data_IF_006272826840
#
_entry.id   IF_006272826840
#
_cell.length_a   1.000
_cell.length_b   1.000
_cell.length_c   1.000
_cell.angle_alpha   90.00
_cell.angle_beta   90.00
_cell.angle_gamma   90.00
#
_symmetry.space_group_name_H-M   'P 1'
#
loop_
_entity.id
_entity.type
_entity.pdbx_description
1 polymer ?
#
# COMPACT_ATOMS: atom_id res chain seq x y z
N UNK A 1 -16.78 21.23 -17.59
CA UNK A 1 -16.77 20.11 -17.79
C UNK A 1 -17.38 19.32 -18.72
N UNK A 2 -16.27 18.66 -19.91
CA UNK A 2 -17.50 18.30 -21.01
C UNK A 2 -17.58 17.23 -21.16
N UNK A 3 -18.77 16.31 -20.93
CA UNK A 3 -18.59 14.82 -21.39
C UNK A 3 -18.76 14.58 -22.78
N UNK A 4 -17.91 13.68 -23.31
CA UNK A 4 -17.76 13.08 -24.89
C UNK A 4 -19.23 12.49 -25.21
N UNK A 5 -19.97 13.44 -25.92
CA UNK A 5 -21.32 13.75 -26.41
C UNK A 5 -22.35 12.84 -25.50
N UNK A 6 -22.38 12.87 -24.05
CA UNK A 6 -23.13 12.75 -22.74
C UNK A 6 -22.86 11.33 -23.06
N UNK A 7 -22.04 10.63 -23.49
CA UNK A 7 -21.42 9.34 -22.93
C UNK A 7 -20.86 9.37 -21.45
N UNK A 8 -22.01 8.80 -20.52
CA UNK A 8 -21.44 8.91 -18.42
C UNK A 8 -21.60 7.51 -18.17
N UNK A 9 -22.33 6.61 -19.10
CA UNK A 9 -22.58 5.08 -18.48
C UNK A 9 -20.90 4.32 -18.85
N UNK A 10 -20.24 4.76 -19.76
CA UNK A 10 -18.69 4.12 -19.96
C UNK A 10 -17.73 4.07 -19.07
N UNK A 11 -17.88 4.35 -17.93
CA UNK A 11 -16.53 4.45 -16.83
C UNK A 11 -16.62 5.89 -16.35
N UNK A 12 -15.42 5.79 -15.88
CA UNK A 12 -14.85 7.24 -15.50
C UNK A 12 -14.90 8.31 -16.83
N UNK A 13 -15.14 9.85 -16.45
CA UNK A 13 -15.01 11.20 -17.04
C UNK A 13 -13.05 10.99 -17.48
N UNK A 14 -12.55 10.88 -16.59
CA UNK A 14 -11.17 11.04 -16.22
C UNK A 14 -10.42 9.44 -15.77
N UNK A 15 -9.42 9.01 -16.85
CA UNK A 15 -8.92 7.53 -16.86
C UNK A 15 -7.57 7.60 -15.21
N UNK A 16 -7.48 9.09 -15.16
CA UNK A 16 -6.27 8.90 -13.89
C UNK A 16 -6.95 10.05 -13.05
N UNK A 17 -8.54 9.81 -12.49
CA UNK A 17 -9.34 10.12 -11.52
C UNK A 17 -9.81 8.76 -10.47
N UNK A 18 -10.06 7.80 -11.08
CA UNK A 18 -10.14 6.09 -10.23
C UNK A 18 -9.15 6.24 -9.42
N UNK A 19 -8.33 6.88 -8.69
CA UNK A 19 -7.02 6.99 -8.08
C UNK A 19 -7.62 7.10 -6.43
N UNK A 20 -8.78 7.57 -6.23
CA UNK A 20 -9.30 8.63 -5.39
C UNK A 20 -10.26 7.34 -4.74
N UNK A 21 -9.30 6.71 -3.33
CA UNK A 21 -9.84 5.70 -2.34
C UNK A 21 -11.20 6.59 -2.04
N UNK A 22 -12.33 5.39 -1.86
CA UNK A 22 -13.60 5.92 -1.31
C UNK A 22 -12.94 6.25 0.31
N UNK A 23 -13.09 7.21 0.57
CA UNK A 23 -12.76 7.94 1.97
C UNK A 23 -13.52 6.90 2.82
N UNK A 24 -12.55 6.66 4.23
CA UNK A 24 -12.89 6.16 5.51
C UNK A 24 -14.56 6.66 6.28
N UNK A 25 -14.73 7.75 6.17
CA UNK A 25 -15.53 9.05 6.62
C UNK A 25 -16.54 8.56 6.11
N UNK A 26 -16.82 8.15 4.70
CA UNK A 26 -17.82 7.92 3.85
C UNK A 26 -19.06 7.09 4.51
N UNK A 27 -18.66 6.23 5.22
CA UNK A 27 -19.09 5.59 6.24
C UNK A 27 -19.67 5.51 7.27
N UNK A 28 -20.69 5.08 7.69
CA UNK A 28 -21.52 5.49 9.32
C UNK A 28 -20.96 4.28 10.15
N UNK A 29 -21.11 4.81 11.26
CA UNK A 29 -20.97 4.13 12.36
C UNK A 29 -21.98 2.45 12.42
N UNK A 30 -22.79 2.87 11.55
CA UNK A 30 -24.01 1.38 11.48
C UNK A 30 -23.32 0.40 10.47
N UNK A 31 -22.54 1.01 9.56
CA UNK A 31 -21.97 0.15 8.57
C UNK A 31 -20.98 -0.77 8.87
N UNK A 32 -19.45 0.09 10.00
CA UNK A 32 -18.61 -0.50 10.85
C UNK A 32 -19.31 -1.69 11.78
N UNK A 33 -20.35 -1.11 12.63
CA UNK A 33 -21.02 -2.41 13.52
C UNK A 33 -21.91 -3.55 12.53
N UNK A 34 -21.91 -3.44 11.62
CA UNK A 34 -22.65 -4.29 10.31
C UNK A 34 -21.44 -5.02 9.97
N UNK A 35 -20.49 -4.21 9.44
CA UNK A 35 -19.24 -5.17 9.43
C UNK A 35 -18.46 -6.20 10.23
N UNK A 36 -18.68 -5.65 11.38
CA UNK A 36 -17.78 -6.09 12.40
C UNK A 36 -18.71 -7.46 12.99
N UNK A 37 -19.85 -7.28 12.99
CA UNK A 37 -21.28 -8.41 13.53
C UNK A 37 -21.32 -9.60 12.29
N UNK A 38 -20.58 -9.38 11.10
CA UNK A 38 -20.06 -10.33 9.92
C UNK A 38 -18.92 -10.83 10.27
N UNK A 39 -18.10 -10.70 10.83
CA UNK A 39 -16.99 -11.33 11.35
C UNK A 39 -16.94 -11.70 12.01
N UNK A 40 -17.75 -10.94 13.62
CA UNK A 40 -17.98 -11.61 14.59
C UNK A 40 -19.24 -13.08 14.81
N UNK A 41 -19.50 -14.67 14.40
CA UNK A 41 -20.09 -15.46 14.31
C UNK A 41 -19.69 -15.88 15.93
N UNK A 42 -20.72 -16.04 16.47
CA UNK A 42 -20.67 -16.58 18.28
C UNK A 42 -20.12 -18.16 17.72
N UNK A 43 -18.87 -18.11 17.94
CA UNK A 43 -18.10 -19.53 17.51
C UNK A 43 -16.37 -19.40 17.27
N UNK A 44 -17.02 -18.31 16.49
CA UNK A 44 -15.38 -18.07 15.62
C UNK A 44 -14.62 -16.98 16.27
N UNK A 45 -13.69 -18.04 17.08
CA UNK A 45 -12.27 -16.72 17.45
C UNK A 45 -11.66 -16.61 16.28
N UNK A 46 -10.88 -15.13 16.38
CA UNK A 46 -10.30 -14.38 15.28
C UNK A 46 -8.63 -15.48 15.70
N UNK A 47 -8.66 -16.66 15.57
CA UNK A 47 -7.82 -17.65 15.88
C UNK A 47 -8.08 -19.08 15.44
N UNK A 48 -9.10 -19.44 14.52
CA UNK A 48 -9.75 -20.73 13.72
C UNK A 48 -9.88 -20.57 12.74
N UNK A 49 -9.55 -19.20 11.51
CA UNK A 49 -9.40 -19.45 10.40
C UNK A 49 -8.16 -20.36 9.93
N UNK A 50 -8.25 -21.45 9.26
CA UNK A 50 -7.22 -21.90 8.22
C UNK A 50 -6.43 -20.75 7.70
N UNK A 51 -4.65 -21.08 7.68
CA UNK A 51 -3.91 -20.12 7.35
C UNK A 51 -3.92 -19.51 5.56
N UNK A 52 -5.23 -20.16 4.96
CA UNK A 52 -5.28 -20.53 3.42
C UNK A 52 -6.54 -19.19 3.16
N UNK A 53 -7.70 -19.52 4.07
CA UNK A 53 -8.52 -18.23 4.24
C UNK A 53 -8.25 -17.20 4.67
N UNK A 54 -7.35 -16.85 5.85
CA UNK A 54 -6.68 -15.46 6.02
C UNK A 54 -5.76 -14.85 4.84
N UNK A 55 -5.15 -15.38 3.93
CA UNK A 55 -4.06 -15.65 2.59
C UNK A 55 -5.24 -15.40 1.69
N UNK A 56 -6.25 -15.23 1.38
CA UNK A 56 -7.11 -15.17 0.31
C UNK A 56 -8.11 -13.68 0.93
N UNK A 57 -8.63 -13.67 2.08
CA UNK A 57 -9.21 -12.39 2.49
C UNK A 57 -7.74 -11.09 2.42
N UNK A 58 -7.26 -11.36 2.87
CA UNK A 58 -5.47 -10.79 2.87
C UNK A 58 -5.51 -10.20 1.27
N UNK A 59 -5.29 -11.31 0.67
CA UNK A 59 -5.46 -11.07 -0.92
C UNK A 59 -6.44 -10.03 -1.42
N UNK A 60 -7.35 -10.09 -0.95
CA UNK A 60 -8.74 -9.42 -1.14
C UNK A 60 -8.71 -8.03 -1.05
N UNK A 61 -8.37 -7.80 0.38
CA UNK A 61 -7.70 -6.54 0.99
C UNK A 61 -6.60 -6.21 0.16
N UNK A 62 -5.61 -6.67 0.43
CA UNK A 62 -4.48 -6.28 -0.54
C UNK A 62 -4.79 -5.50 -2.47
N UNK A 63 -6.08 -6.21 -2.16
CA UNK A 63 -6.94 -5.18 -4.08
C UNK A 63 -7.59 -3.88 -3.22
N UNK A 64 -7.41 -3.52 -2.07
CA UNK A 64 -8.33 -2.43 -1.57
C UNK A 64 -6.95 -1.57 -1.36
N UNK A 65 -6.57 -1.53 -0.72
CA UNK A 65 -5.25 -1.11 -0.41
C UNK A 65 -4.09 0.33 -0.91
N UNK A 66 -4.46 1.24 -0.69
CA UNK A 66 -3.23 2.41 -0.36
C UNK A 66 -3.55 3.20 0.70
N UNK A 67 -3.60 3.34 1.85
CA UNK A 67 -3.89 4.73 2.81
C UNK A 67 -4.43 4.26 4.40
N UNK A 68 -5.26 2.94 4.01
CA UNK A 68 -6.46 2.25 5.24
C UNK A 68 -4.45 1.84 6.26
N UNK A 69 -3.89 0.79 5.73
CA UNK A 69 -3.24 0.42 6.67
C UNK A 69 -2.34 0.57 7.87
N UNK A 70 -1.87 1.98 7.41
CA UNK A 70 -1.31 2.83 8.15
C UNK A 70 -2.12 3.61 9.23
N UNK A 71 -3.45 4.03 8.89
CA UNK A 71 -4.37 4.00 9.66
C UNK A 71 -4.99 3.59 11.01
N UNK A 72 -5.31 2.08 10.41
CA UNK A 72 -5.51 1.20 11.35
C UNK A 72 -4.56 0.88 11.89
N UNK A 73 -3.11 -0.06 11.04
CA UNK A 73 -1.85 -0.10 12.16
C UNK A 73 -1.44 0.78 13.28
N UNK A 74 -1.75 1.98 13.23
CA UNK A 74 -1.70 2.92 14.38
C UNK A 74 -2.58 3.25 15.24
N UNK A 75 -4.24 2.68 14.48
CA UNK A 75 -5.34 2.51 15.77
C UNK A 75 -5.75 1.68 16.78
N UNK A 76 -5.37 0.04 16.02
CA UNK A 76 -5.70 -0.76 16.70
C UNK A 76 -4.04 -1.48 17.09
N UNK A 77 -3.51 -1.96 18.60
CA UNK A 77 -2.74 -2.74 18.95
C UNK A 77 -3.57 -3.72 18.61
N UNK A 78 -2.59 -4.61 18.04
CA UNK A 78 -3.07 -6.33 17.73
C UNK A 78 -3.42 -7.44 19.13
N UNK A 79 -2.80 -6.51 19.96
CA UNK A 79 -2.23 -7.71 21.08
C UNK A 79 -3.37 -8.46 22.12
N UNK A 80 -4.90 -7.73 21.87
CA UNK A 80 -5.95 -8.11 22.71
C UNK A 80 -7.15 -8.10 22.09
N UNK A 81 -8.16 -8.81 22.42
CA UNK A 81 -9.63 -8.99 21.60
C UNK A 81 -10.37 -7.03 22.30
N UNK A 82 -10.48 -6.88 21.06
CA UNK A 82 -11.57 -5.72 20.84
C UNK A 82 -12.96 -5.88 20.72
N UNK A 83 -13.32 -5.45 21.97
CA UNK A 83 -14.75 -5.03 22.34
C UNK A 83 -15.68 -4.28 21.28
N UNK A 84 -16.76 -4.15 21.05
CA UNK A 84 -17.46 -3.65 19.54
C UNK A 84 -17.92 -1.73 20.32
N UNK A 85 -17.58 -1.99 21.51
CA UNK A 85 -17.70 -0.31 21.84
C UNK A 85 -16.48 0.60 21.49
N UNK A 86 -15.29 -0.69 22.03
CA UNK A 86 -13.61 -0.44 21.70
C UNK A 86 -13.48 0.17 20.25
N UNK A 87 -13.76 -0.64 19.27
CA UNK A 87 -13.77 -0.51 17.57
C UNK A 87 -14.90 -0.04 17.14
N UNK A 88 -15.80 0.98 17.86
CA UNK A 88 -16.38 1.65 17.08
C UNK A 88 -15.65 3.25 17.58
N UNK A 89 -15.29 3.05 18.50
CA UNK A 89 -14.62 4.94 19.10
C UNK A 89 -13.31 4.92 18.38
N UNK A 90 -12.53 3.49 18.19
CA UNK A 90 -11.55 3.62 17.18
C UNK A 90 -11.44 3.79 15.89
N UNK A 91 -13.03 3.49 15.43
CA UNK A 91 -13.54 3.68 13.78
C UNK A 91 -13.67 5.18 13.78
N UNK A 92 -13.95 5.94 15.05
CA UNK A 92 -14.83 6.91 14.64
C UNK A 92 -13.54 8.46 14.46
N UNK A 93 -12.70 8.15 15.42
CA UNK A 93 -11.05 8.93 15.76
C UNK A 93 -10.21 8.63 13.96
N UNK A 94 -10.32 7.49 13.33
CA UNK A 94 -10.01 7.02 11.83
C UNK A 94 -10.79 7.85 10.79
N UNK A 95 -12.33 8.16 11.05
CA UNK A 95 -12.82 8.84 9.95
C UNK A 95 -12.58 10.26 10.17
N UNK A 96 -12.48 10.93 12.05
CA UNK A 96 -11.98 11.88 12.27
C UNK A 96 -10.87 12.73 11.57
N UNK A 97 -9.83 11.40 11.67
CA UNK A 97 -8.69 11.73 10.88
C UNK A 97 -8.42 11.79 9.35
N UNK A 98 -9.41 10.80 8.87
CA UNK A 98 -9.43 11.02 7.48
C UNK A 98 -10.25 12.22 6.50
N UNK A 99 -11.32 12.48 7.40
CA UNK A 99 -11.56 14.20 7.04
C UNK A 99 -10.58 15.03 7.16
N UNK A 100 -9.57 14.86 8.27
CA UNK A 100 -8.72 16.11 8.41
C UNK A 100 -7.57 16.28 7.10
N UNK A 101 -7.54 14.77 6.65
CA UNK A 101 -6.43 14.80 5.78
C UNK A 101 -6.97 15.17 4.49
N UNK A 102 -8.22 14.93 4.40
CA UNK A 102 -8.91 15.66 3.03
C UNK A 102 -8.71 17.04 3.03
N UNK A 103 -9.65 17.02 4.17
CA UNK A 103 -9.83 19.04 4.11
C UNK A 103 -8.39 19.63 3.74
N UNK A 104 -7.13 19.25 4.48
CA UNK A 104 -5.76 20.01 4.09
C UNK A 104 -5.70 19.68 2.98
N UNK A 105 -5.82 18.10 2.28
CA UNK A 105 -5.37 18.03 0.66
C UNK A 105 -6.05 18.84 -0.10
N UNK A 106 -7.94 19.38 0.07
CA UNK A 106 -8.50 20.01 -0.75
C UNK A 106 -8.41 21.51 -1.04
N UNK A 107 -7.46 22.19 0.47
CA UNK A 107 -7.39 23.45 0.51
C UNK A 107 -5.36 23.77 -0.16
N UNK A 108 -5.05 22.30 -0.47
CA UNK A 108 -3.78 22.46 -1.60
C UNK A 108 -3.48 22.20 -2.83
N UNK A 109 -4.94 21.94 -3.50
CA UNK A 109 -5.18 20.88 -4.63
C UNK A 109 -3.97 21.69 -5.72
N UNK A 110 -4.08 23.24 -5.83
CA UNK A 110 -3.19 23.94 -6.46
C UNK A 110 -2.28 24.38 -6.13
N UNK A 111 -1.29 24.01 -5.11
CA UNK A 111 0.53 24.23 -4.50
C UNK A 111 0.67 22.84 -5.27
N UNK A 112 2.13 22.87 -5.23
CA UNK A 112 3.10 22.53 -5.62
C UNK A 112 3.14 20.63 -4.60
N UNK A 113 2.40 21.12 -3.26
CA UNK A 113 1.98 19.81 -2.63
C UNK A 113 0.20 19.17 -2.31
N UNK A 114 -0.04 19.91 -4.07
CA UNK A 114 -1.49 20.00 -4.00
C UNK A 114 -2.42 18.41 -4.23
N UNK A 115 -1.41 18.00 -5.26
CA UNK A 115 -1.86 16.29 -5.30
C UNK A 115 -0.96 15.53 -4.92
N UNK A 116 -1.49 14.19 -4.08
CA UNK A 116 -0.24 13.24 -3.54
C UNK A 116 0.23 12.80 -4.63
N UNK A 117 -0.53 12.73 -6.15
CA UNK A 117 0.42 11.78 -7.46
C UNK A 117 1.05 12.76 -7.81
N UNK A 118 1.29 14.08 -7.95
CA UNK A 118 2.04 15.20 -8.33
C UNK A 118 3.03 15.97 -7.90
N UNK A 119 4.25 15.40 -8.17
CA UNK A 119 5.68 15.43 -7.64
C UNK A 119 6.37 16.87 -8.24
N UNK A 120 5.82 17.21 -9.80
CA UNK A 120 5.94 18.28 -10.98
C UNK A 120 5.11 19.30 -11.01
N UNK A 121 5.32 20.68 -10.59
CA UNK A 121 4.65 21.23 -10.98
C UNK A 121 4.84 21.50 -12.92
N UNK A 122 5.91 22.02 -12.98
CA UNK A 122 6.58 22.95 -14.24
C UNK A 122 7.19 21.31 -14.69
N UNK A 123 7.49 21.30 -16.15
CA UNK A 123 7.89 19.79 -17.31
C UNK A 123 9.51 20.45 -17.27
N UNK A 124 9.97 21.61 -17.18
CA UNK A 124 11.47 21.96 -17.06
C UNK A 124 12.11 21.70 -15.85
N UNK A 125 11.13 21.28 -14.61
CA UNK A 125 11.87 21.09 -13.69
C UNK A 125 11.86 19.62 -13.15
N UNK A 126 10.63 18.86 -14.33
CA UNK A 126 11.12 17.48 -14.59
C UNK A 126 12.17 16.91 -15.09
N UNK A 127 12.34 17.49 -16.62
CA UNK A 127 13.39 17.45 -17.43
C UNK A 127 14.64 17.26 -16.84
N UNK A 128 14.77 18.90 -15.91
CA UNK A 128 16.18 19.37 -15.34
C UNK A 128 16.27 17.95 -14.01
N UNK A 129 15.30 17.56 -13.69
CA UNK A 129 15.62 16.04 -12.35
C UNK A 129 16.23 14.76 -13.49
N UNK A 130 15.28 14.71 -14.57
CA UNK A 130 15.58 13.28 -15.43
C UNK A 130 16.76 13.21 -16.02
N UNK A 131 17.23 14.10 -16.27
CA UNK A 131 18.59 13.88 -16.85
C UNK A 131 19.75 14.48 -15.92
N UNK A 132 19.54 14.54 -14.15
CA UNK A 132 20.48 14.44 -13.68
C UNK A 132 20.23 12.71 -12.93
N UNK A 133 19.11 12.05 -13.49
CA UNK A 133 19.30 10.72 -12.92
C UNK A 133 18.88 10.53 -11.65
N UNK A 134 17.48 11.78 -11.04
CA UNK A 134 17.25 12.16 -9.90
C UNK A 134 16.34 11.19 -9.98
N UNK A 135 15.47 10.16 -9.07
CA UNK A 135 14.47 9.51 -8.85
C UNK A 135 13.25 10.56 -8.33
N UNK A 136 12.11 9.90 -8.67
CA UNK A 136 10.78 10.21 -8.01
C UNK A 136 11.09 10.21 -6.30
N UNK A 137 10.57 10.88 -5.75
CA UNK A 137 10.38 10.53 -4.36
C UNK A 137 9.70 9.76 -3.62
N UNK A 138 8.49 9.99 -3.93
CA UNK A 138 7.20 8.88 -3.90
C UNK A 138 7.23 7.81 -4.67
N UNK A 139 6.64 6.55 -3.99
CA UNK A 139 6.64 5.27 -4.73
C UNK A 139 5.39 5.17 -5.56
N UNK A 140 5.25 4.88 -6.54
CA UNK A 140 4.26 4.45 -7.27
C UNK A 140 3.10 4.05 -6.79
N UNK A 141 2.94 3.25 -5.46
CA UNK A 141 2.16 2.99 -4.62
C UNK A 141 1.37 3.91 -3.97
N UNK A 142 2.07 4.79 -3.33
CA UNK A 142 2.13 5.92 -2.47
C UNK A 142 1.10 6.86 -3.14
N UNK A 143 1.32 7.35 -4.69
CA UNK A 143 0.71 7.77 -6.00
C UNK A 143 -0.48 7.24 -6.61
N UNK A 144 -0.55 5.95 -6.68
CA UNK A 144 -1.88 5.32 -7.04
C UNK A 144 -2.01 4.03 -6.14
N UNK A 145 -3.44 3.65 -6.53
CA UNK A 145 -4.16 2.34 -5.69
C UNK A 145 -4.01 1.46 -6.67
N UNK A 146 -4.15 1.56 -7.76
CA UNK A 146 -3.35 0.16 -8.61
C UNK A 146 -2.48 0.45 -9.81
N UNK A 147 -1.90 -0.07 -10.03
CA UNK A 147 -0.67 -0.05 -11.42
C UNK A 147 -1.54 0.62 -12.53
N UNK A 148 -0.90 1.38 -13.19
CA UNK A 148 -1.44 2.40 -14.17
C UNK A 148 -1.30 1.47 -15.99
N UNK A 149 -0.17 0.94 -15.53
CA UNK A 149 0.72 0.28 -16.79
C UNK A 149 1.07 -1.22 -16.37
N UNK A 150 0.99 -2.27 -17.41
CA UNK A 150 1.62 -3.30 -17.35
C UNK A 150 3.51 -3.07 -16.80
N UNK A 151 3.80 -2.67 -17.03
CA UNK A 151 5.41 -2.43 -15.92
C UNK A 151 5.21 -2.01 -14.76
N UNK A 152 4.19 -1.51 -14.10
CA UNK A 152 4.31 -0.86 -12.89
C UNK A 152 3.67 -2.46 -12.19
N UNK A 153 3.13 -3.28 -12.55
CA UNK A 153 2.52 -4.48 -12.05
C UNK A 153 3.10 -5.60 -11.82
N UNK A 154 4.38 -5.53 -12.37
CA UNK A 154 5.39 -6.18 -11.95
C UNK A 154 6.28 -5.35 -10.91
N UNK A 155 6.26 -6.23 -9.53
CA UNK A 155 6.70 -5.53 -8.15
C UNK A 155 5.41 -4.81 -7.70
N UNK A 156 4.50 -4.40 -8.00
CA UNK A 156 3.30 -3.78 -7.42
C UNK A 156 2.48 -4.62 -6.26
N UNK A 157 2.78 -5.99 -5.80
CA UNK A 157 2.30 -6.76 -4.92
C UNK A 157 3.75 -7.14 -4.35
N UNK A 158 4.27 -7.78 -2.97
CA UNK A 158 5.13 -8.30 -2.63
C UNK A 158 4.84 -9.23 -2.83
N UNK A 159 5.90 -10.74 -2.90
CA UNK A 159 5.31 -12.13 -3.58
C UNK A 159 5.02 -12.49 -2.34
N UNK A 160 3.76 -13.56 -2.59
CA UNK A 160 2.89 -13.94 -1.34
C UNK A 160 3.57 -14.95 -0.78
N UNK A 161 4.59 -15.80 -1.61
CA UNK A 161 5.30 -16.86 -0.72
C UNK A 161 7.20 -16.21 -1.02
N UNK A 162 7.48 -16.08 0.44
CA UNK A 162 9.02 -16.01 0.54
C UNK A 162 9.91 -17.39 0.69
N UNK A 163 10.64 -17.65 -0.99
CA UNK A 163 11.61 -18.56 -1.35
C UNK A 163 12.61 -18.51 -0.54
N UNK A 164 12.80 -19.07 0.68
CA UNK A 164 14.22 -19.09 1.35
C UNK A 164 15.11 -20.04 0.69
N UNK A 165 16.06 -18.68 -0.20
CA UNK A 165 17.14 -18.99 -1.20
C UNK A 165 18.40 -19.38 -0.21
N UNK A 166 18.28 -20.90 -0.09
CA UNK A 166 20.07 -21.56 0.38
C UNK A 166 20.64 -20.79 -0.64
N UNK A 167 21.90 -19.95 -0.15
CA UNK A 167 22.42 -19.15 -0.89
C UNK A 167 24.17 -20.04 -0.62
N UNK A 168 24.96 -20.68 -1.79
CA UNK A 168 25.68 -20.72 -1.44
C UNK A 168 26.71 -19.93 -0.93
N UNK A 169 27.16 -19.71 0.22
CA UNK A 169 28.26 -18.66 0.79
C UNK A 169 29.48 -19.57 0.72
N UNK A 170 30.56 -19.00 0.51
CA UNK A 170 31.55 -18.94 0.55
C UNK A 170 31.91 -19.55 2.16
N UNK A 171 32.71 -20.99 2.17
CA UNK A 171 32.99 -21.18 3.79
C UNK A 171 34.23 -20.83 4.00
N UNK A 172 34.90 -21.29 5.07
CA UNK A 172 36.34 -20.81 5.60
C UNK A 172 37.38 -21.12 4.68
N UNK A 173 36.96 -22.82 4.09
CA UNK A 173 37.91 -23.47 3.42
C UNK A 173 38.22 -22.64 2.24
N UNK A 174 36.93 -22.82 1.81
CA UNK A 174 36.99 -21.81 0.00
C UNK A 174 37.63 -20.20 0.36
N UNK A 175 37.34 -19.47 1.51
CA UNK A 175 37.88 -18.16 1.42
C UNK A 175 39.69 -18.51 1.89
N UNK A 176 39.84 -19.41 2.60
CA UNK A 176 41.48 -19.69 2.84
C UNK A 176 41.98 -20.15 1.65
N UNK A 177 41.68 -21.45 0.58
CA UNK A 177 42.06 -21.34 -0.79
C UNK A 177 42.43 -20.52 -1.53
N UNK A 178 41.01 -19.45 -1.53
CA UNK A 178 41.61 -18.53 -2.46
C UNK A 178 42.43 -17.41 -2.07
N UNK A 179 43.01 -17.29 -0.59
CA UNK A 179 43.84 -16.36 0.16
C UNK A 179 45.15 -16.92 -0.13
N UNK A 180 45.23 -18.41 0.05
CA UNK A 180 46.61 -19.15 -0.38
C UNK A 180 46.83 -19.02 -1.43
N UNK A 181 45.88 -18.85 -2.80
CA UNK A 181 46.36 -19.12 -4.17
C UNK A 181 46.53 -17.65 -4.50
N UNK A 182 45.89 -16.47 -3.61
CA UNK A 182 46.29 -15.04 -3.99
C UNK A 182 47.76 -14.88 -3.23
N UNK A 183 48.37 -15.49 -2.45
CA UNK A 183 48.94 -15.23 -2.16
C UNK A 183 50.39 -15.80 -2.98
N UNK A 184 50.41 -16.64 -3.84
CA UNK A 184 51.15 -17.68 -4.76
C UNK A 184 51.25 -18.85 -4.44
N UNK A 185 50.60 -19.37 -3.32
CA UNK A 185 51.24 -20.71 -2.62
C UNK A 185 49.89 -21.68 -3.15
N UNK A 186 50.92 -22.82 -4.75
CA UNK A 186 49.79 -23.25 -5.19
C UNK A 186 50.89 -24.78 -4.94
N UNK A 187 49.53 -25.68 -4.13
CA UNK A 187 49.71 -27.11 -3.96
C UNK A 187 49.98 -27.68 -5.35
N UNK A 188 51.16 -28.09 -5.77
CA UNK A 188 50.90 -29.75 -6.60
C UNK A 188 50.80 -30.61 -6.16
#
# INVERSE_FOLDING_TARGET
MSSFFGLTLLGSQSPFDNVKATPIHAFQSRDFQDAFMQTYQPGFSLYSESEEEVKVANAALDTATITVQSLVEQAFDTSQPIGLSTFLAQMDDVCRHSQTLESAVAHKAYLKDGLPSREFISNNDFRGKLVKHQRMEKDPREKALAPMTDSLTVGWNSPTMETKRKLNKSCEETRFASAMVKAGVYYY
#
